data_IF_499409395082
#
_entry.id   IF_499409395082
#
_cell.length_a   1.000
_cell.length_b   1.000
_cell.length_c   1.000
_cell.angle_alpha   90.00
_cell.angle_beta   90.00
_cell.angle_gamma   90.00
#
_symmetry.space_group_name_H-M   'P 1'
#
loop_
_entity.id
_entity.type
_entity.pdbx_description
1 polymer ?
#
# COMPACT_ATOMS: atom_id res chain seq x y z
N UNK A 1 -27.17 0.78 36.97
CA UNK A 1 -27.49 0.89 35.26
C UNK A 1 -26.04 0.90 34.69
N UNK A 2 -25.22 0.07 34.31
CA UNK A 2 -23.96 0.22 33.75
C UNK A 2 -23.94 1.04 32.46
N UNK A 3 -22.62 2.02 32.47
CA UNK A 3 -22.48 2.88 31.02
C UNK A 3 -21.76 1.76 30.23
N UNK A 4 -22.45 2.20 29.18
CA UNK A 4 -21.65 1.31 28.08
C UNK A 4 -20.03 1.02 28.18
N UNK A 5 -19.29 0.57 28.50
CA UNK A 5 -18.14 0.78 27.96
C UNK A 5 -17.44 0.89 26.53
N UNK A 6 -17.50 2.11 26.23
CA UNK A 6 -17.31 2.54 24.55
C UNK A 6 -16.19 1.19 24.00
N UNK A 7 -16.73 0.67 23.09
CA UNK A 7 -16.09 -0.40 22.62
C UNK A 7 -15.38 0.50 21.66
N UNK A 8 -13.99 1.04 21.24
CA UNK A 8 -13.09 1.46 20.85
C UNK A 8 -12.97 1.01 18.87
N UNK A 9 -13.41 1.02 18.44
CA UNK A 9 -13.62 0.66 16.90
C UNK A 9 -12.50 -0.32 16.64
N UNK A 10 -12.58 -0.99 15.89
CA UNK A 10 -11.54 -2.54 15.82
C UNK A 10 -10.62 -1.56 14.35
N UNK A 11 -9.38 -1.37 14.59
CA UNK A 11 -8.66 -1.18 13.52
C UNK A 11 -7.91 -2.61 12.81
N UNK A 12 -7.94 -2.16 11.55
CA UNK A 12 -7.49 -3.12 10.79
C UNK A 12 -6.34 -2.51 9.66
N UNK A 13 -4.81 -3.63 9.55
CA UNK A 13 -4.04 -3.07 9.04
C UNK A 13 -4.24 -4.24 7.77
N UNK A 14 -4.58 -3.59 6.32
CA UNK A 14 -4.35 -4.19 5.42
C UNK A 14 -3.44 -3.83 4.26
N UNK A 15 -2.67 -5.19 3.88
CA UNK A 15 -1.81 -5.09 2.84
C UNK A 15 -2.32 -5.47 1.52
N UNK A 16 -1.98 -4.83 0.76
CA UNK A 16 -2.01 -4.94 -0.94
C UNK A 16 -1.19 -5.47 -1.95
N UNK A 17 -0.85 -6.66 -2.38
CA UNK A 17 -0.22 -6.54 -3.92
C UNK A 17 -0.74 -6.47 -4.75
N UNK A 18 -0.75 -5.77 -5.72
CA UNK A 18 -1.51 -5.05 -6.75
C UNK A 18 -1.31 -5.69 -8.21
N UNK A 19 -2.12 -7.24 -8.73
CA UNK A 19 -2.15 -7.59 -9.86
C UNK A 19 -3.09 -6.62 -10.68
N UNK A 20 -3.02 -7.29 -11.99
CA UNK A 20 -3.28 -6.45 -12.99
C UNK A 20 -4.80 -6.75 -13.04
N UNK A 21 -5.36 -5.81 -14.29
CA UNK A 21 -6.85 -6.10 -13.89
C UNK A 21 -7.84 -7.41 -14.16
N UNK A 22 -6.66 -7.93 -15.35
CA UNK A 22 -7.45 -9.65 -16.09
C UNK A 22 -6.15 -10.43 -15.16
N UNK A 23 -5.76 -10.48 -13.98
CA UNK A 23 -4.72 -10.97 -13.26
C UNK A 23 -5.64 -12.51 -13.42
N UNK A 24 -6.40 -12.97 -13.48
CA UNK A 24 -7.39 -14.32 -13.20
C UNK A 24 -6.42 -15.36 -13.78
N UNK A 25 -6.06 -15.30 -14.89
CA UNK A 25 -5.27 -16.65 -15.37
C UNK A 25 -3.86 -16.67 -15.30
N UNK A 26 -3.06 -15.10 -14.65
CA UNK A 26 -1.69 -14.74 -14.47
C UNK A 26 -1.22 -15.73 -13.29
N UNK A 27 -0.56 -17.44 -13.33
CA UNK A 27 0.21 -18.03 -12.05
C UNK A 27 0.92 -16.68 -11.63
N UNK A 28 1.85 -16.03 -12.23
CA UNK A 28 3.03 -15.12 -11.59
C UNK A 28 2.97 -13.76 -10.97
N UNK A 29 1.50 -13.12 -11.28
CA UNK A 29 1.14 -11.82 -10.61
C UNK A 29 0.06 -12.05 -10.10
N UNK A 30 -0.74 -11.65 -9.47
CA UNK A 30 -2.13 -11.37 -9.14
C UNK A 30 -2.22 -10.88 -7.21
N UNK A 31 -3.47 -10.17 -7.45
CA UNK A 31 -3.99 -9.56 -6.45
C UNK A 31 -3.76 -10.62 -5.44
N UNK A 32 -2.96 -9.81 -3.99
CA UNK A 32 -3.08 -10.68 -2.77
C UNK A 32 -3.10 -9.69 -1.87
N UNK A 33 -4.25 -10.13 -0.41
CA UNK A 33 -4.22 -9.41 0.75
C UNK A 33 -4.16 -10.21 1.75
N UNK A 34 -3.62 -9.42 2.85
CA UNK A 34 -3.57 -9.65 4.53
C UNK A 34 -3.57 -8.75 5.16
N UNK A 35 -4.25 -9.49 6.24
CA UNK A 35 -4.87 -8.14 7.71
C UNK A 35 -4.33 -8.75 8.60
N UNK A 36 -3.66 -7.38 9.12
CA UNK A 36 -3.23 -7.39 10.80
C UNK A 36 -4.62 -6.90 11.72
N UNK A 37 -4.69 -6.79 12.59
CA UNK A 37 -4.91 -6.18 14.36
C UNK A 37 -4.09 -5.12 14.51
N UNK A 38 -3.95 -4.30 15.51
CA UNK A 38 -3.96 -3.88 16.15
C UNK A 38 -2.79 -4.13 17.24
N UNK A 39 -2.50 -5.76 17.95
CA UNK A 39 -1.88 -6.31 18.18
C UNK A 39 -0.64 -7.01 17.48
N UNK A 40 -0.89 -7.01 15.70
CA UNK A 40 -0.22 -7.78 15.22
C UNK A 40 -0.54 -9.05 15.52
N UNK A 41 -1.90 -9.70 15.24
CA UNK A 41 -2.45 -10.73 14.89
C UNK A 41 -2.95 -10.63 13.90
N UNK A 42 -2.69 -11.77 12.89
CA UNK A 42 -2.63 -11.95 11.39
C UNK A 42 -4.33 -12.61 11.77
N UNK A 43 -5.15 -11.79 11.35
CA UNK A 43 -6.65 -11.80 11.13
C UNK A 43 -7.21 -12.50 9.79
N UNK A 44 -8.12 -13.62 9.94
CA UNK A 44 -8.55 -13.94 8.81
C UNK A 44 -7.58 -14.88 8.10
N UNK A 45 -7.77 -14.95 6.69
CA UNK A 45 -7.36 -16.49 6.12
C UNK A 45 -6.16 -15.14 5.18
N UNK A 46 -5.07 -15.28 4.62
CA UNK A 46 -4.57 -14.70 3.50
C UNK A 46 -5.32 -14.93 1.95
N UNK A 47 -5.38 -13.98 1.27
CA UNK A 47 -6.29 -14.35 -0.12
C UNK A 47 -5.56 -13.56 -1.26
N UNK A 48 -5.21 -14.25 -2.41
CA UNK A 48 -4.47 -14.50 -3.68
C UNK A 48 -5.96 -14.70 -4.85
N UNK A 49 -6.07 -13.65 -5.38
CA UNK A 49 -7.17 -13.73 -6.67
C UNK A 49 -6.77 -12.39 -7.32
N UNK A 50 -8.19 -12.00 -8.25
CA UNK A 50 -8.39 -10.93 -8.91
C UNK A 50 -8.98 -10.24 -7.95
N UNK A 51 -9.23 -9.34 -7.86
CA UNK A 51 -10.01 -7.29 -7.61
C UNK A 51 -10.71 -7.42 -8.40
N UNK A 52 -10.52 -7.03 -9.25
CA UNK A 52 -11.84 -6.51 -10.45
C UNK A 52 -12.71 -6.30 -10.71
N UNK A 53 -13.35 -7.86 -9.55
CA UNK A 53 -15.13 -8.21 -9.64
C UNK A 53 -15.53 -7.18 -8.35
N UNK A 54 -14.88 -7.31 -7.32
CA UNK A 54 -14.91 -6.65 -5.99
C UNK A 54 -15.31 -5.14 -6.05
N UNK A 55 -13.84 -4.83 -6.97
CA UNK A 55 -14.16 -3.25 -7.06
C UNK A 55 -15.29 -2.62 -8.04
N UNK A 56 -15.72 -3.51 -8.63
CA UNK A 56 -16.82 -2.98 -9.50
C UNK A 56 -17.97 -3.33 -8.81
N UNK A 57 -18.41 -4.32 -7.96
CA UNK A 57 -19.36 -4.80 -7.19
C UNK A 57 -19.83 -3.74 -5.80
N UNK A 58 -18.25 -3.11 -5.66
CA UNK A 58 -18.48 -2.32 -4.18
C UNK A 58 -19.18 -0.63 -4.34
N UNK A 59 -20.49 -0.55 -4.17
CA UNK A 59 -21.08 0.60 -3.68
C UNK A 59 -19.97 1.68 -3.25
N UNK A 60 -19.47 1.41 -2.02
CA UNK A 60 -18.94 2.49 -1.47
C UNK A 60 -17.92 2.18 -0.73
N UNK A 61 -17.20 3.06 0.26
CA UNK A 61 -16.35 2.62 1.12
C UNK A 61 -16.42 1.52 2.07
N UNK A 62 -17.49 1.80 2.51
CA UNK A 62 -18.10 0.66 3.11
C UNK A 62 -18.17 -0.77 3.32
N UNK A 63 -18.81 -1.26 1.96
CA UNK A 63 -19.42 -2.51 1.29
C UNK A 63 -17.86 -2.74 0.43
N UNK A 64 -16.74 -1.95 0.37
CA UNK A 64 -15.70 -2.11 -0.13
C UNK A 64 -14.96 -3.05 1.15
N UNK A 65 -14.95 -2.33 2.28
CA UNK A 65 -14.13 -2.98 3.14
C UNK A 65 -14.70 -4.75 3.69
N UNK A 66 -16.50 -4.68 3.60
CA UNK A 66 -16.81 -5.53 3.93
C UNK A 66 -16.10 -6.54 3.40
N UNK A 67 -16.01 -6.52 1.64
CA UNK A 67 -15.70 -7.76 0.64
C UNK A 67 -14.60 -7.93 0.56
N UNK A 68 -13.55 -6.81 0.99
CA UNK A 68 -11.90 -7.33 1.26
C UNK A 68 -11.79 -8.22 2.37
N UNK A 69 -12.44 -7.90 3.22
CA UNK A 69 -12.11 -8.52 4.83
C UNK A 69 -13.12 -10.00 4.89
N UNK A 70 -14.28 -9.93 3.68
CA UNK A 70 -15.35 -11.27 3.52
C UNK A 70 -13.96 -12.29 2.80
N UNK A 71 -13.29 -11.48 2.05
CA UNK A 71 -12.39 -12.20 1.13
C UNK A 71 -11.15 -12.97 1.97
N UNK A 72 -10.86 -12.25 2.58
CA UNK A 72 -10.16 -12.51 3.86
C UNK A 72 -10.47 -13.42 4.81
N UNK A 73 -11.97 -14.03 4.64
CA UNK A 73 -12.99 -15.06 5.52
C UNK A 73 -12.56 -14.16 6.97
N UNK A 74 -12.65 -12.81 7.26
CA UNK A 74 -12.50 -12.01 8.40
C UNK A 74 -14.35 -11.12 8.17
N UNK A 75 -14.87 -11.60 8.98
CA UNK A 75 -16.54 -10.89 9.28
C UNK A 75 -16.71 -9.54 9.89
N UNK A 76 -16.86 -8.57 8.93
CA UNK A 76 -17.27 -7.13 9.36
C UNK A 76 -18.06 -6.71 10.03
N UNK A 77 -17.61 -5.77 11.48
CA UNK A 77 -18.82 -5.49 12.17
C UNK A 77 -19.55 -4.27 11.75
N UNK A 78 -18.83 -3.54 10.48
CA UNK A 78 -19.60 -2.58 10.57
C UNK A 78 -19.02 -1.10 11.10
N UNK A 79 -18.28 -1.12 12.04
CA UNK A 79 -17.42 -0.08 12.57
C UNK A 79 -16.08 0.23 12.63
N UNK A 80 -15.56 -0.86 11.57
CA UNK A 80 -13.92 -0.54 11.58
C UNK A 80 -13.54 0.44 11.04
N UNK A 81 -12.39 0.97 11.68
CA UNK A 81 -11.14 1.96 10.67
C UNK A 81 -10.07 0.77 9.90
N UNK A 82 -9.84 0.94 8.25
CA UNK A 82 -9.12 0.26 7.85
C UNK A 82 -7.80 1.43 7.34
N UNK A 83 -6.53 1.21 7.86
CA UNK A 83 -5.28 1.50 7.29
C UNK A 83 -5.06 1.04 6.27
N UNK A 84 -4.73 0.53 4.79
CA UNK A 84 -4.61 0.06 3.66
C UNK A 84 -3.29 0.57 2.93
N UNK A 85 -1.96 -0.32 3.13
CA UNK A 85 -0.97 0.04 1.99
C UNK A 85 -1.30 -1.15 0.81
N UNK A 86 -0.42 -0.22 -0.18
CA UNK A 86 -0.97 -0.80 -1.32
C UNK A 86 0.50 -0.65 -2.23
N UNK A 87 1.08 -2.20 -2.82
CA UNK A 87 2.16 -2.10 -3.49
C UNK A 87 1.57 -1.88 -5.18
N UNK A 88 1.55 -0.25 -5.42
CA UNK A 88 1.40 -0.01 -6.40
C UNK A 88 1.58 1.72 -6.72
N UNK A 89 1.75 2.63 -7.43
CA UNK A 89 2.09 3.57 -7.97
C UNK A 89 0.15 4.01 -7.54
N UNK A 90 0.56 5.37 -6.65
CA UNK A 90 -0.80 5.95 -6.24
C UNK A 90 -1.58 7.14 -6.81
N UNK A 91 0.27 7.62 -7.42
CA UNK A 91 -0.34 9.05 -8.68
C UNK A 91 0.95 9.14 -9.54
N UNK A 92 0.25 9.96 -10.15
CA UNK A 92 1.40 10.24 -11.41
C UNK A 92 2.29 11.45 -11.23
N UNK A 93 3.36 11.59 -12.35
CA UNK A 93 4.43 12.45 -11.81
C UNK A 93 3.32 13.77 -12.66
N UNK A 94 3.59 14.99 -11.63
CA UNK A 94 2.97 16.47 -12.35
C UNK A 94 3.18 16.97 -13.62
N UNK A 95 4.28 16.64 -14.20
CA UNK A 95 4.86 17.05 -15.07
C UNK A 95 4.79 16.45 -16.18
N UNK A 96 4.13 15.07 -16.04
CA UNK A 96 3.29 13.97 -16.84
C UNK A 96 1.89 13.75 -17.20
N UNK A 97 1.37 14.81 -16.27
CA UNK A 97 0.06 14.62 -16.46
C UNK A 97 -0.54 16.27 -16.82
N UNK A 98 0.85 17.33 -16.64
CA UNK A 98 0.84 18.61 -17.97
C UNK A 98 1.33 18.34 -19.18
N UNK A 99 1.91 16.92 -19.16
CA UNK A 99 2.82 16.73 -20.81
C UNK A 99 1.05 16.69 -21.33
N UNK A 100 0.40 15.36 -20.70
CA UNK A 100 -0.91 15.33 -21.37
C UNK A 100 -2.10 15.99 -21.79
N UNK A 101 -2.51 17.42 -21.14
CA UNK A 101 -2.18 18.91 -21.36
C UNK A 101 -2.35 19.28 -22.91
N UNK A 102 -0.30 19.09 -22.62
CA UNK A 102 0.36 19.84 -23.77
C UNK A 102 1.10 21.06 -23.58
N UNK A 103 1.13 21.17 -21.87
CA UNK A 103 2.15 21.66 -21.08
C UNK A 103 3.60 20.56 -21.17
N UNK A 104 4.57 21.07 -21.96
CA UNK A 104 6.20 20.60 -21.88
C UNK A 104 7.29 20.99 -20.76
N UNK A 105 7.81 20.63 -20.05
CA UNK A 105 8.91 21.08 -19.45
C UNK A 105 10.00 21.47 -20.29
N UNK A 106 10.51 22.87 -19.58
CA UNK A 106 11.36 23.14 -20.31
C UNK A 106 12.85 22.39 -21.04
N UNK A 107 13.31 21.26 -19.63
CA UNK A 107 14.88 20.29 -19.93
C UNK A 107 13.93 19.09 -19.33
N UNK A 108 15.04 18.05 -19.91
CA UNK A 108 15.14 16.64 -19.40
C UNK A 108 16.66 16.31 -19.22
N UNK A 109 16.11 16.05 -17.71
CA UNK A 109 17.47 15.57 -16.94
C UNK A 109 18.02 14.24 -17.41
N UNK A 110 18.56 14.07 -16.80
CA UNK A 110 19.26 11.91 -17.22
C UNK A 110 18.06 11.06 -17.03
N UNK A 111 18.28 10.05 -17.04
CA UNK A 111 17.40 8.82 -16.76
C UNK A 111 16.33 9.27 -15.38
N UNK A 112 16.99 8.95 -14.52
CA UNK A 112 15.84 9.16 -13.14
C UNK A 112 15.77 10.51 -12.44
N UNK A 113 16.12 11.65 -13.39
CA UNK A 113 15.96 13.51 -13.29
C UNK A 113 14.77 13.37 -14.04
N UNK A 114 14.20 12.77 -15.42
CA UNK A 114 13.35 13.13 -15.93
C UNK A 114 12.01 13.10 -15.49
N UNK A 115 11.37 14.12 -15.38
CA UNK A 115 10.18 14.78 -14.34
C UNK A 115 9.05 13.93 -14.86
N UNK A 116 8.94 13.76 -16.38
CA UNK A 116 7.84 13.10 -16.58
C UNK A 116 7.69 11.12 -16.49
N UNK A 117 8.90 10.69 -16.01
CA UNK A 117 9.13 9.28 -16.00
C UNK A 117 8.79 9.32 -14.20
N UNK A 118 9.13 10.00 -13.54
CA UNK A 118 9.54 9.86 -12.08
C UNK A 118 9.08 11.00 -11.19
N UNK A 119 8.31 11.11 -9.85
CA UNK A 119 7.72 11.94 -9.14
C UNK A 119 9.16 12.09 -8.65
N UNK A 120 8.95 13.08 -7.58
CA UNK A 120 9.52 14.09 -6.72
C UNK A 120 9.90 12.72 -5.68
N UNK A 121 9.09 12.06 -5.57
CA UNK A 121 9.44 10.86 -4.28
C UNK A 121 10.25 9.62 -4.75
N UNK A 122 9.86 9.19 -5.82
CA UNK A 122 11.15 8.43 -6.66
C UNK A 122 12.45 8.83 -6.89
N UNK A 123 12.45 10.08 -7.25
CA UNK A 123 13.49 10.60 -7.09
C UNK A 123 14.45 10.68 -5.41
N UNK A 124 13.93 11.51 -4.84
CA UNK A 124 13.82 11.38 -3.24
C UNK A 124 14.46 9.93 -3.02
N UNK A 125 14.10 8.71 -3.04
CA UNK A 125 14.10 7.50 -2.77
C UNK A 125 15.66 7.14 -3.64
N UNK A 126 15.83 7.40 -4.63
CA UNK A 126 16.78 6.73 -5.69
C UNK A 126 17.96 7.90 -5.14
N UNK A 127 17.91 9.19 -4.61
CA UNK A 127 19.03 9.43 -3.68
C UNK A 127 19.47 8.58 -2.33
N UNK A 128 18.88 7.90 -1.94
CA UNK A 128 18.87 7.27 -1.08
C UNK A 128 18.91 5.75 -1.41
N UNK A 129 19.19 5.18 -2.43
CA UNK A 129 19.65 3.64 -2.51
C UNK A 129 18.55 3.09 -3.01
N UNK A 130 17.19 3.40 -3.32
CA UNK A 130 15.63 2.94 -3.16
C UNK A 130 15.67 3.11 -4.60
N UNK A 131 15.50 2.26 -5.31
CA UNK A 131 14.56 2.11 -6.64
C UNK A 131 13.70 1.27 -6.84
N UNK A 132 12.66 2.54 -7.08
CA UNK A 132 10.83 1.99 -6.94
C UNK A 132 10.96 0.91 -8.38
N UNK A 133 9.93 0.40 -7.93
CA UNK A 133 9.61 -0.13 -10.02
C UNK A 133 8.08 0.85 -9.97
N UNK A 134 8.24 1.97 -9.72
CA UNK A 134 7.03 2.70 -9.75
C UNK A 134 7.14 3.78 -10.81
N UNK A 135 7.82 4.30 -11.32
CA UNK A 135 8.27 5.08 -12.60
C UNK A 135 7.31 4.41 -13.89
N UNK A 136 6.95 5.71 -14.47
CA UNK A 136 5.94 5.17 -15.72
C UNK A 136 6.79 4.29 -16.44
N UNK A 137 7.86 4.26 -17.15
CA UNK A 137 8.52 3.30 -17.95
C UNK A 137 8.43 1.93 -17.51
N UNK A 138 8.07 1.68 -15.64
CA UNK A 138 8.26 0.45 -15.21
C UNK A 138 6.80 0.27 -14.78
N UNK A 139 5.72 0.70 -14.72
CA UNK A 139 4.69 0.28 -14.10
C UNK A 139 3.38 1.50 -14.58
N UNK A 140 3.75 1.85 -15.90
CA UNK A 140 2.10 2.78 -16.49
C UNK A 140 1.97 1.65 -17.18
N UNK A 141 0.62 2.00 -16.48
CA UNK A 141 -0.43 0.30 -17.00
C UNK A 141 -1.87 0.35 -15.68
N UNK A 142 -1.60 -1.32 -16.29
CA UNK A 142 -2.48 -2.37 -15.29
C UNK A 142 -2.80 -2.17 -13.86
N UNK A 143 -1.54 -2.01 -13.08
CA UNK A 143 -1.71 -2.28 -12.01
C UNK A 143 -2.01 -0.21 -10.89
N UNK A 144 -1.03 -0.13 -11.49
CA UNK A 144 -1.27 1.40 -11.20
C UNK A 144 -2.63 2.37 -11.12
N UNK A 145 -3.34 1.78 -12.44
CA UNK A 145 -4.59 2.35 -12.62
C UNK A 145 -5.32 1.66 -11.93
N UNK A 146 -5.37 0.40 -11.40
CA UNK A 146 -6.34 -0.59 -10.42
C UNK A 146 -6.37 0.35 -9.19
N UNK A 147 -5.04 0.72 -8.30
CA UNK A 147 -4.47 0.96 -7.11
C UNK A 147 -5.34 2.71 -7.21
N UNK A 148 -4.82 3.55 -8.01
CA UNK A 148 -5.55 4.86 -8.43
C UNK A 148 -7.46 4.79 -8.89
N UNK A 149 -7.82 3.64 -9.46
CA UNK A 149 -8.87 3.38 -9.03
C UNK A 149 -9.96 3.35 -7.75
N UNK A 150 -8.97 2.67 -7.22
CA UNK A 150 -9.59 2.34 -5.60
C UNK A 150 -9.38 3.15 -5.17
N UNK A 151 -8.48 4.58 -4.93
CA UNK A 151 -8.60 5.71 -4.34
C UNK A 151 -9.65 6.54 -5.01
N UNK A 152 -9.78 6.79 -6.34
CA UNK A 152 -10.60 7.98 -6.52
C UNK A 152 -12.29 7.13 -6.26
N UNK A 153 -12.21 6.22 -6.10
CA UNK A 153 -13.85 5.70 -5.60
C UNK A 153 -14.01 5.74 -4.38
N UNK A 154 -13.11 5.52 -3.35
CA UNK A 154 -13.22 4.84 -2.03
C UNK A 154 -12.56 5.77 -1.01
N UNK A 155 -11.32 6.01 -1.78
CA UNK A 155 -10.26 7.21 -0.65
C UNK A 155 -10.46 8.39 -1.77
N UNK A 156 -10.93 9.33 -1.60
CA UNK A 156 -10.62 10.26 -2.84
C UNK A 156 -9.56 11.53 -2.33
N UNK A 157 -9.69 11.69 -0.66
CA UNK A 157 -9.32 13.29 -0.30
C UNK A 157 -7.90 12.69 0.03
N UNK A 158 -6.66 13.58 -0.48
CA UNK A 158 -5.62 13.64 -0.02
C UNK A 158 -5.74 14.31 1.73
N UNK A 159 -5.58 13.42 2.66
CA UNK A 159 -5.16 13.86 4.03
C UNK A 159 -3.96 14.49 4.30
N UNK A 160 -2.87 13.50 3.82
CA UNK A 160 -1.53 14.64 3.93
C UNK A 160 -0.97 14.05 2.94
N UNK A 161 0.64 14.41 2.52
CA UNK A 161 1.48 13.62 1.51
C UNK A 161 1.62 12.29 1.46
N UNK A 162 1.03 11.26 0.35
CA UNK A 162 0.90 9.65 0.56
C UNK A 162 -0.24 9.50 1.22
N UNK A 163 -1.37 10.02 1.96
CA UNK A 163 -1.95 9.66 2.81
C UNK A 163 -3.62 9.95 2.12
N UNK A 164 -4.47 9.17 1.88
CA UNK A 164 -5.44 9.39 0.89
C UNK A 164 -6.70 9.14 1.99
N UNK A 165 -7.80 9.34 2.02
CA UNK A 165 -8.65 9.20 3.30
C UNK A 165 -10.07 8.94 2.31
N UNK A 166 -11.25 8.27 2.69
CA UNK A 166 -12.75 8.28 2.32
C UNK A 166 -13.40 9.20 3.20
N UNK A 167 -14.42 9.46 2.78
CA UNK A 167 -15.58 10.65 3.29
C UNK A 167 -15.83 10.53 4.44
N UNK A 168 -16.43 9.30 4.96
CA UNK A 168 -16.43 8.88 6.28
C UNK A 168 -15.15 8.85 7.19
N UNK A 169 -14.23 8.56 6.92
CA UNK A 169 -12.39 8.37 7.12
C UNK A 169 -12.66 6.98 8.11
N UNK A 170 -13.53 6.07 7.36
CA UNK A 170 -13.26 4.65 7.55
C UNK A 170 -12.21 3.55 6.92
N UNK A 171 -11.65 4.46 5.95
CA UNK A 171 -10.57 4.01 5.04
C UNK A 171 -9.32 5.13 5.16
N UNK A 172 -8.48 4.46 4.88
CA UNK A 172 -6.99 5.39 4.84
C UNK A 172 -6.21 4.71 3.93
N UNK A 173 -5.81 4.99 3.15
CA UNK A 173 -4.98 4.40 2.17
C UNK A 173 -3.33 4.68 2.07
N UNK A 174 -2.63 4.06 1.66
CA UNK A 174 -1.30 4.54 1.42
C UNK A 174 -0.24 3.83 0.14
N UNK A 175 0.40 4.37 -0.36
CA UNK A 175 1.42 3.60 -0.96
C UNK A 175 2.57 3.09 0.04
N UNK A 176 2.57 1.72 -0.61
CA UNK A 176 3.84 1.16 0.02
C UNK A 176 4.48 0.26 -0.90
N UNK A 177 5.98 0.38 -0.49
CA UNK A 177 6.92 -0.76 -1.03
C UNK A 177 7.51 -1.38 -0.26
N UNK A 178 7.36 -2.75 -0.59
CA UNK A 178 7.32 -3.85 0.45
C UNK A 178 8.73 -4.25 0.37
N UNK A 179 9.63 -4.11 -1.03
CA UNK A 179 10.94 -4.91 -1.78
C UNK A 179 12.05 -4.16 -0.47
N UNK A 180 11.90 -3.08 0.14
CA UNK A 180 12.42 -2.77 0.82
C UNK A 180 12.43 -3.12 2.24
N UNK A 181 11.49 -3.16 2.81
CA UNK A 181 10.80 -4.30 3.97
C UNK A 181 11.66 -5.72 4.09
N UNK A 182 11.89 -6.09 2.91
CA UNK A 182 12.19 -7.61 2.85
C UNK A 182 13.66 -7.36 4.02
N UNK A 183 14.64 -6.46 3.64
CA UNK A 183 15.89 -6.23 4.03
C UNK A 183 16.41 -5.02 5.68
N UNK A 184 15.11 -4.75 5.60
CA UNK A 184 15.00 -3.76 7.10
C UNK A 184 15.44 -4.67 8.06
N UNK A 185 16.13 -4.56 9.49
CA UNK A 185 16.27 -5.25 10.53
C UNK A 185 14.98 -4.48 11.06
N UNK A 186 14.48 -3.23 11.46
CA UNK A 186 13.26 -3.25 12.17
C UNK A 186 12.25 -3.72 12.00
N UNK A 187 11.73 -4.35 10.51
CA UNK A 187 10.79 -5.16 9.65
C UNK A 187 11.22 -5.72 9.79
N UNK A 188 12.15 -6.62 9.66
CA UNK A 188 12.83 -8.16 10.48
C UNK A 188 12.82 -8.58 11.79
N UNK A 189 12.40 -7.54 12.72
CA UNK A 189 12.04 -7.64 14.17
C UNK A 189 10.58 -7.45 14.54
N UNK A 190 10.02 -6.59 13.75
CA UNK A 190 8.34 -6.73 13.77
C UNK A 190 8.08 -7.72 13.25
N UNK A 191 8.48 -8.64 12.25
CA UNK A 191 8.08 -10.25 11.70
C UNK A 191 7.73 -11.34 12.39
N UNK A 192 8.78 -11.04 13.65
CA UNK A 192 8.88 -11.99 14.82
C UNK A 192 7.89 -11.80 15.80
N UNK A 193 7.46 -10.37 15.83
CA UNK A 193 6.27 -10.42 16.57
C UNK A 193 5.09 -10.32 15.99
N UNK A 194 4.64 -11.17 14.74
CA UNK A 194 3.22 -11.44 14.23
C UNK A 194 3.01 -12.88 14.33
N UNK A 195 2.19 -12.28 15.06
CA UNK A 195 1.26 -13.82 16.05
C UNK A 195 0.29 -14.85 14.64
N UNK A 196 0.88 -15.21 14.25
CA UNK A 196 -0.07 -15.88 13.24
C UNK A 196 0.07 -17.72 13.65
N UNK A 197 -0.59 -18.79 12.71
CA UNK A 197 -0.59 -19.93 12.84
C UNK A 197 0.93 -20.53 12.33
N UNK A 198 1.54 -21.07 12.55
CA UNK A 198 2.82 -22.38 12.18
C UNK A 198 2.64 -22.09 10.49
N UNK A 199 1.52 -22.56 9.86
CA UNK A 199 1.87 -22.97 8.55
C UNK A 199 1.70 -21.48 7.80
N UNK A 200 1.30 -20.61 8.36
CA UNK A 200 1.49 -19.43 7.14
C UNK A 200 2.83 -18.82 7.81
N UNK A 201 3.31 -18.65 8.70
CA UNK A 201 4.68 -18.36 8.80
C UNK A 201 5.62 -18.99 8.47
N UNK A 202 6.03 -20.33 8.42
CA UNK A 202 6.22 -20.61 7.43
C UNK A 202 6.52 -20.36 5.72
N UNK A 203 5.11 -20.19 5.38
CA UNK A 203 5.33 -20.11 4.02
C UNK A 203 5.31 -18.48 4.00
N UNK A 204 5.19 -17.40 4.68
CA UNK A 204 5.65 -16.10 4.38
C UNK A 204 7.00 -15.45 4.83
N UNK A 205 7.77 -16.76 5.60
CA UNK A 205 9.10 -16.89 5.69
C UNK A 205 10.06 -17.06 4.73
N UNK A 206 9.28 -18.13 3.92
CA UNK A 206 10.32 -18.97 2.82
C UNK A 206 9.12 -19.13 1.97
N UNK A 207 8.54 -17.82 1.03
CA UNK A 207 7.13 -18.18 0.20
C UNK A 207 8.10 -18.93 -1.13
N UNK A 208 7.14 -20.01 -2.25
CA UNK A 208 7.32 -20.39 -3.01
C UNK A 208 7.42 -18.83 -4.27
N UNK A 209 7.44 -19.26 -5.86
CA UNK A 209 7.17 -17.60 -6.35
C UNK A 209 5.72 -17.29 -6.58
N UNK A 210 4.85 -18.70 -6.60
CA UNK A 210 3.31 -18.23 -6.45
C UNK A 210 3.03 -17.54 -4.93
N UNK A 211 3.55 -17.67 -4.28
CA UNK A 211 2.86 -17.21 -2.82
C UNK A 211 3.81 -15.90 -2.77
N UNK A 212 4.71 -14.87 -3.56
CA UNK A 212 5.40 -13.59 -3.24
C UNK A 212 4.19 -12.69 -2.84
N UNK A 213 3.15 -12.71 -3.90
CA UNK A 213 2.06 -11.79 -3.77
C UNK A 213 1.74 -11.57 -2.57
N UNK A 214 1.75 -13.07 -1.43
CA UNK A 214 0.51 -13.01 -0.13
C UNK A 214 2.21 -12.16 1.06
N UNK A 215 3.26 -12.58 0.45
CA UNK A 215 4.75 -12.02 1.31
C UNK A 215 4.37 -10.62 1.09
N UNK A 216 4.61 -10.13 -0.27
CA UNK A 216 4.56 -8.77 -0.46
C UNK A 216 3.12 -7.52 0.76
N UNK A 217 2.19 -8.62 0.33
CA UNK A 217 0.99 -8.21 0.94
C UNK A 217 1.23 -7.88 2.54
N UNK A 218 1.91 -9.05 3.13
CA UNK A 218 2.07 -9.03 4.53
C UNK A 218 2.60 -7.97 5.18
N UNK A 219 4.00 -7.59 4.34
CA UNK A 219 5.02 -6.32 4.35
C UNK A 219 4.21 -4.95 4.42
N UNK A 220 3.22 -4.83 3.13
CA UNK A 220 2.79 -3.87 2.90
C UNK A 220 1.93 -3.55 4.32
N UNK A 221 0.60 -4.73 5.11
CA UNK A 221 0.18 -4.67 6.25
C UNK A 221 0.87 -4.30 7.40
N UNK A 222 2.52 -4.55 7.41
CA UNK A 222 3.22 -3.93 8.35
C UNK A 222 3.23 -3.06 8.26
N UNK A 223 3.81 -2.34 6.89
CA UNK A 223 3.99 -0.62 6.68
C UNK A 223 2.83 -0.03 7.39
N UNK A 224 1.26 -0.54 7.12
CA UNK A 224 0.20 0.08 7.26
C UNK A 224 0.05 -0.11 9.13
N UNK A 225 0.47 -0.76 9.77
CA UNK A 225 0.15 -0.79 11.22
C UNK A 225 1.88 0.13 11.90
N UNK A 226 2.89 0.28 11.14
CA UNK A 226 3.60 0.71 11.38
C UNK A 226 3.45 2.59 11.18
N UNK A 227 2.72 2.99 10.54
CA UNK A 227 2.65 4.23 10.44
C UNK A 227 1.72 4.68 12.11
N UNK A 228 1.01 3.86 12.79
CA UNK A 228 0.39 4.64 13.71
C UNK A 228 1.33 4.08 15.13
N UNK A 229 1.81 2.87 14.82
CA UNK A 229 1.80 2.39 16.13
C UNK A 229 4.04 2.04 16.03
N UNK A 230 4.78 2.64 14.63
CA UNK A 230 6.48 2.53 14.99
C UNK A 230 6.42 3.82 14.28
N UNK A 231 6.00 4.85 13.78
CA UNK A 231 6.31 5.50 13.09
C UNK A 231 7.70 5.93 13.11
N UNK A 232 8.46 6.08 13.81
CA UNK A 232 10.01 6.24 13.81
C UNK A 232 10.87 5.07 13.14
N UNK A 233 10.35 4.10 12.40
CA UNK A 233 10.52 2.86 11.96
C UNK A 233 10.07 3.17 10.54
N UNK A 234 9.80 4.07 9.90
CA UNK A 234 9.15 4.45 8.46
C UNK A 234 9.37 5.83 8.24
N UNK A 235 9.60 5.74 6.98
CA UNK A 235 10.43 7.48 5.82
C UNK A 235 9.07 8.04 5.99
N UNK A 236 9.24 9.67 6.48
CA UNK A 236 7.87 10.24 5.82
C UNK A 236 8.40 10.93 5.29
N UNK A 237 6.97 11.59 4.20
CA UNK A 237 7.66 12.67 3.34
C UNK A 237 8.27 13.78 3.88
N UNK A 238 9.59 14.17 3.33
CA UNK A 238 9.79 16.50 3.60
C UNK A 238 8.68 16.84 3.90
N UNK A 239 8.31 18.39 4.27
CA UNK A 239 7.71 18.86 3.92
C UNK A 239 7.14 19.93 2.65
N UNK A 240 8.61 19.76 2.26
CA UNK A 240 8.10 20.23 0.29
C UNK A 240 7.86 19.42 -0.43
N UNK A 241 7.59 17.77 0.03
CA UNK A 241 7.00 17.13 -1.19
C UNK A 241 5.74 17.84 -1.52
N UNK A 242 5.73 17.31 -3.01
CA UNK A 242 4.13 17.46 -3.76
C UNK A 242 3.38 16.99 -3.34
N UNK A 243 2.35 16.70 -2.59
CA UNK A 243 1.27 16.29 -2.19
C UNK A 243 0.20 15.60 -3.40
N UNK A 244 0.35 16.13 -4.31
CA UNK A 244 -0.43 15.53 -5.62
C UNK A 244 0.31 14.38 -6.30
N UNK A 245 1.64 14.32 -6.22
CA UNK A 245 2.57 13.28 -6.54
C UNK A 245 2.73 11.96 -5.65
N UNK A 246 2.03 12.68 -4.17
CA UNK A 246 1.89 11.43 -3.07
C UNK A 246 3.65 11.11 -2.44
N UNK A 247 3.20 10.23 -1.62
CA UNK A 247 4.91 9.16 -1.27
C UNK A 247 4.57 7.66 -1.01
N UNK A 248 5.97 7.00 -1.36
CA UNK A 248 6.24 6.20 -1.07
C UNK A 248 6.62 5.44 0.37
N UNK A 249 5.78 4.43 1.39
CA UNK A 249 6.16 4.16 2.21
C UNK A 249 7.09 3.27 2.59
N UNK A 250 8.37 3.43 3.26
CA UNK A 250 9.32 2.31 3.19
C UNK A 250 9.82 2.16 4.43
N UNK A 251 10.44 1.66 5.24
CA UNK A 251 11.45 1.46 6.02
C UNK A 251 12.27 2.15 6.43
N UNK A 252 12.35 3.23 7.33
CA UNK A 252 13.52 4.16 7.47
C UNK A 252 15.02 3.83 7.49
N UNK A 253 15.19 2.29 8.46
CA UNK A 253 16.41 1.51 8.23
C UNK A 253 17.01 1.38 6.85
N UNK A 254 15.77 1.48 5.83
CA UNK A 254 16.42 0.93 4.24
C UNK A 254 16.72 2.02 3.54
N UNK A 255 16.89 3.14 3.93
CA UNK A 255 17.38 4.25 2.85
C UNK A 255 18.87 5.01 3.95
N UNK A 256 19.85 4.83 2.41
CA UNK A 256 21.06 5.20 2.88
C UNK A 256 21.15 6.58 2.99
N UNK A 257 22.40 6.81 3.80
CA UNK A 257 22.87 8.48 4.22
C UNK A 257 22.86 9.29 3.12
N UNK A 258 22.25 10.03 2.60
CA UNK A 258 23.22 11.29 1.33
C UNK A 258 24.08 11.73 1.68
N UNK A 259 24.92 11.30 0.36
CA UNK A 259 26.31 11.95 0.20
C UNK A 259 26.52 13.15 -0.18
#
# INVERSE_FOLDING_TARGET
>A
MQLPTGSSQPVYYVGWDVGGWNCDANPASRDALVVLDAALNLVGAPWRGNLRTTLNDAHNTRDLIERLLGLCQLQAQGAEHVVMAIDTPLALPSALLALARGDAVSALGRSQENPYLYRETERWLFQRGITPLSPIKDMIGSQATKGMHLLARFAPHIAACGQWQSDDQTLTVVEGYPSPAKRSPAFAALRQRVSMPVSLEAMLHQPTPKQQDIQDAWLCAMLAWSLPHAAQNVAWPPATMPAEEGWIFVPADSLKPTV
#
